data_IF_260606416556
#
_entry.id   IF_260606416556
#
_cell.length_a   1.000
_cell.length_b   1.000
_cell.length_c   1.000
_cell.angle_alpha   90.00
_cell.angle_beta   90.00
_cell.angle_gamma   90.00
#
_symmetry.space_group_name_H-M   'P 1'
#
loop_
_entity.id
_entity.type
_entity.pdbx_description
1 polymer ?
#
# COMPACT_ATOMS: atom_id res chain seq x y z
N UNK A 1 -6.47 -32.72 17.82
CA UNK A 1 -6.50 -33.11 16.26
C UNK A 1 -6.37 -31.72 16.27
N UNK A 2 -5.21 -31.14 15.84
CA UNK A 2 -4.44 -29.66 15.40
C UNK A 2 -4.33 -29.04 14.06
N UNK A 3 -5.39 -30.13 13.36
CA UNK A 3 -4.93 -29.59 11.81
C UNK A 3 -5.64 -28.71 11.30
N UNK A 4 -5.04 -27.38 11.85
CA UNK A 4 -5.61 -26.24 11.27
C UNK A 4 -4.32 -24.89 11.93
N UNK A 5 -3.68 -25.22 12.63
CA UNK A 5 -2.68 -23.79 12.67
C UNK A 5 -1.11 -23.99 12.52
N UNK A 6 -1.03 -24.57 11.28
CA UNK A 6 0.14 -24.35 10.09
C UNK A 6 -0.14 -23.15 9.27
N UNK A 7 1.03 -22.45 9.08
CA UNK A 7 1.45 -21.13 8.32
C UNK A 7 0.99 -21.39 6.69
N UNK A 8 0.94 -22.58 6.08
CA UNK A 8 0.69 -22.84 4.80
C UNK A 8 -0.95 -23.29 4.83
N UNK A 9 -1.47 -23.40 5.61
CA UNK A 9 -2.93 -23.62 5.26
C UNK A 9 -3.65 -21.97 4.34
N UNK A 10 -4.00 -22.18 3.53
CA UNK A 10 -5.08 -20.53 3.12
C UNK A 10 -5.69 -20.34 4.32
N UNK A 11 -5.56 -19.00 4.60
CA UNK A 11 -6.26 -18.56 6.26
C UNK A 11 -7.99 -19.11 5.59
N UNK A 12 -8.09 -19.75 6.59
CA UNK A 12 -9.43 -20.06 6.85
C UNK A 12 -10.64 -19.12 6.63
N UNK A 13 -10.28 -18.16 7.50
CA UNK A 13 -11.01 -17.02 7.64
C UNK A 13 -11.45 -16.15 6.32
N UNK A 14 -10.98 -16.47 5.71
CA UNK A 14 -10.93 -15.49 4.21
C UNK A 14 -12.52 -16.10 3.61
N UNK A 15 -12.06 -17.90 3.76
CA UNK A 15 -13.01 -18.85 3.11
C UNK A 15 -14.17 -18.98 3.86
N UNK A 16 -14.21 -19.19 5.14
CA UNK A 16 -15.22 -19.15 5.92
C UNK A 16 -16.01 -17.83 5.68
N UNK A 17 -15.44 -16.15 5.74
CA UNK A 17 -15.59 -15.15 5.84
C UNK A 17 -15.79 -15.03 7.19
N UNK A 18 -15.00 -15.38 8.19
CA UNK A 18 -15.21 -15.15 9.75
C UNK A 18 -14.27 -13.81 9.81
N UNK A 19 -13.24 -13.46 9.67
CA UNK A 19 -12.35 -12.63 9.63
C UNK A 19 -12.94 -11.54 10.41
N UNK A 20 -12.25 -10.76 11.17
CA UNK A 20 -12.48 -9.40 11.72
C UNK A 20 -11.55 -8.16 11.53
N UNK A 21 -12.32 -7.44 11.75
CA UNK A 21 -11.05 -6.07 11.58
C UNK A 21 -9.73 -6.32 12.44
N UNK A 22 -9.48 -6.52 13.63
CA UNK A 22 -8.19 -7.33 13.76
C UNK A 22 -7.62 -8.35 13.36
N UNK A 23 -8.20 -8.75 11.83
CA UNK A 23 -6.93 -9.95 11.75
C UNK A 23 -6.23 -9.59 11.18
N UNK A 24 -5.20 -10.35 11.54
CA UNK A 24 -3.72 -9.95 10.75
C UNK A 24 -3.36 -9.35 9.49
N UNK A 25 -3.65 -10.40 8.36
CA UNK A 25 -3.92 -10.03 6.89
C UNK A 25 -4.80 -8.93 6.73
N UNK A 26 -6.17 -8.24 7.08
CA UNK A 26 -6.80 -7.17 7.47
C UNK A 26 -6.06 -6.21 7.87
N UNK A 27 -5.31 -6.24 8.80
CA UNK A 27 -4.48 -4.98 9.96
C UNK A 27 -3.03 -4.92 9.31
N UNK A 28 -2.71 -5.94 8.69
CA UNK A 28 -1.27 -5.99 7.00
C UNK A 28 -1.71 -5.03 6.41
N UNK A 29 -2.37 -5.81 5.62
CA UNK A 29 -2.75 -4.66 4.52
C UNK A 29 -2.95 -3.23 4.52
N UNK A 30 -3.91 -2.72 5.77
CA UNK A 30 -4.11 -1.52 5.96
C UNK A 30 -2.61 -0.98 6.31
N UNK A 31 -1.82 -1.24 7.15
CA UNK A 31 -0.48 -1.35 7.52
C UNK A 31 0.38 -0.60 5.95
N UNK A 32 0.68 -1.66 5.28
CA UNK A 32 1.13 -1.57 4.13
C UNK A 32 0.93 -0.45 3.13
N UNK A 33 -0.76 -0.52 3.50
CA UNK A 33 -1.10 0.79 2.05
C UNK A 33 -0.61 2.42 2.39
N UNK A 34 -0.65 1.96 4.36
CA UNK A 34 -0.16 3.66 4.59
C UNK A 34 1.39 3.57 4.56
N UNK A 35 2.06 2.78 4.80
CA UNK A 35 3.86 2.76 3.75
C UNK A 35 3.82 3.33 2.90
N UNK A 36 3.31 2.33 2.22
CA UNK A 36 3.26 2.44 0.39
C UNK A 36 2.58 4.68 0.45
N UNK A 37 1.22 5.18 0.99
CA UNK A 37 1.39 6.58 0.90
C UNK A 37 2.59 7.21 1.49
N UNK A 38 3.06 7.00 2.26
CA UNK A 38 3.84 7.48 3.08
C UNK A 38 5.54 7.65 1.96
N UNK A 39 5.97 6.89 1.52
CA UNK A 39 6.94 6.66 0.52
C UNK A 39 6.60 7.01 -0.90
N UNK A 40 5.52 7.24 -1.25
CA UNK A 40 5.05 8.14 -2.05
C UNK A 40 5.09 9.83 -1.93
N UNK A 41 4.35 9.80 -0.86
CA UNK A 41 5.16 11.46 -0.67
C UNK A 41 6.25 11.52 -0.66
N UNK A 42 7.53 11.10 0.44
CA UNK A 42 8.49 11.15 0.02
C UNK A 42 9.43 11.48 -1.39
N UNK A 43 8.39 10.69 -2.23
CA UNK A 43 9.42 10.81 -3.43
C UNK A 43 8.52 12.05 -4.00
N UNK A 44 7.60 12.36 -4.03
CA UNK A 44 6.99 13.74 -4.36
C UNK A 44 7.45 14.88 -4.19
N UNK A 45 8.61 14.73 -2.93
CA UNK A 45 8.55 15.73 -1.92
C UNK A 45 10.18 16.09 -2.23
N UNK A 46 11.24 15.09 -2.08
CA UNK A 46 12.36 15.01 -2.42
C UNK A 46 12.82 14.99 -3.94
N UNK A 47 11.56 14.75 -4.96
CA UNK A 47 12.21 14.88 -6.32
C UNK A 47 12.26 16.08 -7.09
N UNK A 48 12.02 17.50 -6.11
CA UNK A 48 12.52 18.60 -6.72
C UNK A 48 13.97 18.85 -5.65
N UNK A 49 14.24 18.38 -5.10
CA UNK A 49 15.46 18.73 -4.10
C UNK A 49 16.88 17.96 -4.61
N UNK A 50 16.73 16.87 -5.15
CA UNK A 50 17.67 16.12 -6.23
C UNK A 50 18.20 17.16 -7.22
N UNK A 51 19.78 16.56 -7.55
CA UNK A 51 20.46 17.32 -8.34
C UNK A 51 19.28 16.82 -9.96
N UNK A 52 19.54 18.06 -10.83
CA UNK A 52 18.94 17.38 -12.34
C UNK A 52 19.49 16.65 -12.73
N UNK A 53 20.90 16.39 -12.40
CA UNK A 53 22.10 15.64 -13.87
C UNK A 53 21.92 13.88 -13.51
N UNK A 54 20.77 13.83 -12.36
CA UNK A 54 20.71 12.46 -12.07
C UNK A 54 19.23 12.07 -13.13
N UNK A 55 18.47 12.88 -13.52
CA UNK A 55 17.46 12.63 -14.38
C UNK A 55 18.09 12.90 -15.60
N UNK A 56 17.52 11.75 -16.77
CA UNK A 56 17.40 11.77 -18.17
C UNK A 56 16.10 12.42 -18.06
N UNK A 57 16.23 12.80 -19.37
CA UNK A 57 15.52 13.83 -20.71
C UNK A 57 14.07 13.98 -19.63
N UNK A 58 13.49 13.54 -19.85
CA UNK A 58 12.08 13.50 -18.82
C UNK A 58 11.67 12.08 -17.89
N UNK A 59 12.49 11.83 -17.58
CA UNK A 59 12.49 10.81 -16.12
C UNK A 59 12.39 11.66 -15.01
N UNK A 60 12.39 12.62 -15.18
CA UNK A 60 11.69 13.35 -13.55
C UNK A 60 10.64 12.93 -13.59
N UNK A 61 9.61 13.81 -14.59
CA UNK A 61 8.27 14.13 -14.38
C UNK A 61 8.06 12.53 -15.16
N UNK A 62 8.37 11.43 -15.35
CA UNK A 62 7.75 10.11 -14.90
C UNK A 62 7.58 9.66 -13.62
N UNK A 63 8.92 9.78 -12.83
CA UNK A 63 8.69 9.02 -12.12
C UNK A 63 7.90 10.24 -10.40
N UNK A 64 7.72 11.63 -11.21
CA UNK A 64 6.81 11.99 -10.35
C UNK A 64 5.33 11.92 -10.39
N UNK A 65 4.69 11.36 -11.90
CA UNK A 65 3.67 10.85 -12.16
C UNK A 65 3.01 9.72 -12.01
N UNK A 66 4.10 8.83 -11.57
CA UNK A 66 4.33 7.40 -11.27
C UNK A 66 4.20 6.94 -9.52
N UNK A 67 4.53 8.45 -8.95
CA UNK A 67 4.67 8.30 -7.10
C UNK A 67 2.95 8.71 -7.26
N UNK A 68 2.74 9.81 -7.74
CA UNK A 68 1.32 10.52 -7.77
C UNK A 68 0.37 9.28 -8.11
N UNK A 69 0.04 8.61 -8.92
CA UNK A 69 -0.26 7.25 -9.63
C UNK A 69 -0.47 6.62 -8.37
N UNK A 70 0.58 5.80 -7.41
CA UNK A 70 0.96 5.01 -6.71
C UNK A 70 0.26 5.16 -5.20
N UNK A 71 0.39 6.93 -5.12
CA UNK A 71 -0.63 7.24 -3.82
C UNK A 71 -1.95 7.25 -4.48
N UNK A 72 -2.37 7.60 -5.31
CA UNK A 72 -3.91 7.51 -5.51
C UNK A 72 -4.52 6.29 -5.32
N UNK A 73 -3.66 5.32 -6.31
CA UNK A 73 -4.15 3.68 -5.89
C UNK A 73 -3.88 3.06 -4.77
N UNK A 74 -3.22 3.57 -3.94
CA UNK A 74 -3.09 3.26 -2.07
C UNK A 74 -4.07 3.80 -1.79
N UNK A 75 -4.83 4.80 -2.13
CA UNK A 75 -6.19 5.35 -1.86
C UNK A 75 -7.01 4.83 -1.76
N UNK A 76 -7.54 4.56 -3.49
CA UNK A 76 -8.53 3.88 -3.55
C UNK A 76 -8.48 2.38 -3.40
N UNK A 77 -7.53 1.60 -2.98
CA UNK A 77 -7.62 0.20 -2.07
C UNK A 77 -7.71 0.72 -0.61
N UNK A 78 -7.66 1.68 0.31
CA UNK A 78 -7.89 2.15 1.61
C UNK A 78 -9.59 1.86 1.42
N UNK A 79 -10.07 2.81 0.49
CA UNK A 79 -11.45 3.51 0.05
C UNK A 79 -12.43 2.28 -0.23
N UNK A 80 -11.82 1.46 -0.95
CA UNK A 80 -12.63 0.36 -1.92
C UNK A 80 -12.43 -1.14 -0.26
N UNK A 81 -11.45 -1.49 0.31
CA UNK A 81 -11.33 -2.43 1.27
C UNK A 81 -12.17 -2.07 2.57
N UNK A 82 -12.27 -0.91 2.89
CA UNK A 82 -12.71 -0.05 4.50
C UNK A 82 -13.49 0.69 4.13
N UNK A 83 -14.25 1.34 3.52
CA UNK A 83 -15.13 1.93 3.29
C UNK A 83 -15.07 3.45 3.65
N UNK A 84 -13.51 4.13 4.09
CA UNK A 84 -13.14 5.40 4.11
C UNK A 84 -11.36 5.23 4.60
N UNK A 85 -10.57 6.37 4.30
CA UNK A 85 -9.30 6.60 4.11
C UNK A 85 -9.25 7.50 5.60
N UNK A 86 -8.23 8.00 6.19
CA UNK A 86 -8.16 8.88 7.20
C UNK A 86 -6.90 10.13 5.57
N UNK A 87 -7.16 11.15 5.55
CA UNK A 87 -6.66 11.94 4.65
C UNK A 87 -5.63 12.41 5.30
#
# INVERSE_FOLDING_TARGET
>A
DLGGTESWYAPNTFINLTYTDGTFYVTDKWNELYVGIFRANQVIENINTVDPTVFTENSKNEIEAQARFLRAYFYFELVNTYGGAVM
#
